data_IF_162218838144
#
_entry.id   IF_162218838144
#
_cell.length_a   1.000
_cell.length_b   1.000
_cell.length_c   1.000
_cell.angle_alpha   90.00
_cell.angle_beta   90.00
_cell.angle_gamma   90.00
#
_symmetry.space_group_name_H-M   'P 1'
#
loop_
_entity.id
_entity.type
_entity.pdbx_description
1 polymer ?
#
# COMPACT_ATOMS: atom_id res chain seq x y z
N UNK A 1 -40.72 -52.29 31.83
CA UNK A 1 -40.83 -50.72 31.70
C UNK A 1 -39.99 -50.63 31.83
N UNK A 2 -38.77 -50.24 31.22
CA UNK A 2 -37.31 -49.35 30.78
C UNK A 2 -37.65 -48.29 30.40
N UNK A 3 -37.23 -47.07 31.01
CA UNK A 3 -37.48 -45.73 30.49
C UNK A 3 -36.81 -45.46 29.08
N UNK A 4 -37.48 -44.68 27.98
CA UNK A 4 -37.13 -44.39 26.61
C UNK A 4 -36.44 -42.66 27.17
N UNK A 5 -34.94 -42.87 27.13
CA UNK A 5 -34.82 -41.36 27.62
C UNK A 5 -33.13 -41.77 27.02
N UNK A 6 -32.70 -41.51 25.55
CA UNK A 6 -31.25 -41.30 25.05
C UNK A 6 -31.26 -41.06 23.71
N UNK A 7 -32.05 -40.18 23.39
CA UNK A 7 -31.76 -39.59 21.94
C UNK A 7 -32.25 -38.21 22.08
N UNK A 8 -31.38 -37.29 21.96
CA UNK A 8 -31.17 -35.64 21.97
C UNK A 8 -29.95 -35.09 22.35
N UNK A 9 -28.60 -34.99 21.48
CA UNK A 9 -27.65 -34.67 21.56
C UNK A 9 -26.54 -34.71 20.65
N UNK A 10 -27.17 -34.64 19.23
CA UNK A 10 -25.67 -34.44 18.24
C UNK A 10 -26.30 -33.74 17.07
N UNK A 11 -26.58 -32.60 16.87
CA UNK A 11 -26.73 -31.59 16.21
C UNK A 11 -26.44 -29.94 16.45
N UNK A 12 -25.58 -29.51 16.61
CA UNK A 12 -24.85 -28.34 17.17
C UNK A 12 -23.20 -28.29 16.58
N UNK A 13 -22.79 -28.85 15.96
CA UNK A 13 -21.28 -28.84 15.29
C UNK A 13 -20.50 -28.42 14.10
N UNK A 14 -20.99 -27.63 13.02
CA UNK A 14 -20.78 -27.85 11.73
C UNK A 14 -20.76 -26.76 11.21
N UNK A 15 -21.49 -25.58 11.71
CA UNK A 15 -21.84 -24.25 11.72
C UNK A 15 -20.79 -23.08 11.73
N UNK A 16 -19.49 -23.03 12.18
CA UNK A 16 -18.37 -22.44 12.97
C UNK A 16 -17.12 -22.10 12.05
N UNK A 17 -17.03 -22.78 11.04
CA UNK A 17 -15.68 -22.97 10.33
C UNK A 17 -15.74 -22.25 9.12
N UNK A 18 -17.18 -21.83 8.31
CA UNK A 18 -17.53 -20.87 7.27
C UNK A 18 -17.15 -19.86 7.49
N UNK A 19 -17.75 -19.12 8.95
CA UNK A 19 -17.94 -17.63 8.73
C UNK A 19 -16.59 -17.05 8.77
N UNK A 20 -15.14 -17.83 9.84
CA UNK A 20 -14.18 -17.23 9.71
C UNK A 20 -13.57 -17.34 8.55
N UNK A 21 -13.75 -17.89 7.71
CA UNK A 21 -12.79 -17.88 6.62
C UNK A 21 -13.65 -16.96 5.64
N UNK A 22 -14.17 -16.74 5.24
CA UNK A 22 -15.36 -15.72 4.66
C UNK A 22 -14.63 -14.26 5.09
N UNK A 23 -14.50 -13.81 6.47
CA UNK A 23 -14.09 -12.50 7.09
C UNK A 23 -12.65 -12.33 6.66
N UNK A 24 -11.82 -13.40 6.94
CA UNK A 24 -10.38 -13.39 6.48
C UNK A 24 -9.77 -12.88 5.05
N UNK A 25 -10.77 -13.30 4.05
CA UNK A 25 -10.89 -12.95 2.48
C UNK A 25 -11.18 -11.53 2.48
N UNK A 26 -11.90 -11.37 3.25
CA UNK A 26 -12.97 -9.31 2.98
C UNK A 26 -12.13 -8.83 3.55
N UNK A 27 -11.09 -9.44 4.90
CA UNK A 27 -9.78 -8.18 5.61
C UNK A 27 -8.95 -8.47 3.77
N UNK A 28 -8.19 -9.26 3.52
CA UNK A 28 -6.96 -9.38 2.91
C UNK A 28 -7.43 -8.51 1.47
N UNK A 29 -8.33 -8.52 1.09
CA UNK A 29 -9.06 -7.60 -0.37
C UNK A 29 -9.59 -6.42 0.23
N UNK A 30 -9.36 -6.12 1.32
CA UNK A 30 -9.80 -4.30 1.56
C UNK A 30 -8.08 -4.39 2.09
N UNK A 31 -7.20 -4.58 2.71
CA UNK A 31 -5.61 -4.35 2.60
C UNK A 31 -5.28 -4.54 1.13
N UNK A 32 -5.59 -4.82 0.49
CA UNK A 32 -4.89 -4.74 -1.13
C UNK A 32 -5.01 -3.46 -2.04
N UNK A 33 -6.92 -3.41 -1.83
CA UNK A 33 -7.44 -2.45 -2.38
C UNK A 33 -6.73 -0.65 -1.41
N UNK A 34 -6.40 -1.02 0.02
CA UNK A 34 -5.38 0.45 0.42
C UNK A 34 -4.05 0.76 -0.30
N UNK A 35 -3.35 -0.34 -0.43
CA UNK A 35 -2.27 -0.56 -0.97
C UNK A 35 -2.72 0.09 -2.47
N UNK A 36 -3.39 -0.26 -3.54
CA UNK A 36 -3.93 0.40 -4.78
C UNK A 36 -4.42 1.39 -4.34
N UNK A 37 -5.22 1.89 -3.74
CA UNK A 37 -5.41 3.11 -3.48
C UNK A 37 -4.49 4.33 -3.44
N UNK A 38 -3.31 3.71 -2.16
CA UNK A 38 -2.16 4.75 -2.07
C UNK A 38 -1.01 4.64 -3.15
N UNK A 39 -0.67 3.43 -3.89
CA UNK A 39 -0.14 3.51 -5.21
C UNK A 39 -0.78 4.23 -6.54
N UNK A 40 -1.85 4.25 -6.62
CA UNK A 40 -2.94 4.99 -7.16
C UNK A 40 -2.68 7.10 -7.37
N UNK A 41 -2.77 7.06 -5.52
CA UNK A 41 -2.77 8.60 -5.33
C UNK A 41 -1.34 9.04 -5.61
N UNK A 42 -0.35 8.46 -5.10
CA UNK A 42 1.50 8.46 -4.88
C UNK A 42 1.40 8.51 -7.07
N UNK A 43 0.73 7.86 -7.47
CA UNK A 43 1.36 7.99 -9.43
C UNK A 43 0.46 9.34 -9.39
N UNK A 44 -0.46 9.66 -9.19
CA UNK A 44 -1.43 11.04 -9.48
C UNK A 44 -0.53 12.30 -8.98
N UNK A 45 -0.22 12.22 -7.79
CA UNK A 45 0.81 13.25 -7.53
C UNK A 45 2.44 13.47 -8.24
N UNK A 46 2.96 12.06 -8.25
CA UNK A 46 4.08 11.89 -9.02
C UNK A 46 3.92 12.97 -10.30
N UNK A 47 2.82 12.10 -11.01
CA UNK A 47 2.25 12.83 -12.16
C UNK A 47 2.30 14.21 -12.30
N UNK A 48 1.93 15.37 -11.43
CA UNK A 48 2.08 16.79 -11.26
C UNK A 48 3.17 17.01 -11.01
N UNK A 49 3.96 16.79 -10.14
CA UNK A 49 5.26 16.79 -10.02
C UNK A 49 6.31 16.50 -11.26
N UNK A 50 6.33 15.36 -12.19
CA UNK A 50 6.59 15.36 -13.17
C UNK A 50 6.38 16.33 -13.99
N UNK A 51 4.88 16.89 -13.96
CA UNK A 51 4.90 17.89 -15.22
C UNK A 51 5.90 19.52 -14.70
N UNK A 52 5.72 19.68 -13.85
CA UNK A 52 6.65 21.36 -13.08
C UNK A 52 7.66 20.57 -13.51
N UNK A 53 8.51 19.33 -13.03
CA UNK A 53 10.00 19.07 -13.72
C UNK A 53 9.93 19.67 -14.68
N UNK A 54 9.44 18.86 -16.00
CA UNK A 54 9.43 19.01 -17.67
C UNK A 54 9.04 20.07 -18.12
N UNK A 55 8.94 21.23 -17.20
CA UNK A 55 8.20 22.34 -17.46
C UNK A 55 6.97 22.59 -18.70
N UNK A 56 6.23 21.31 -18.23
CA UNK A 56 4.88 21.16 -18.89
C UNK A 56 4.07 21.89 -18.19
N UNK A 57 4.36 22.47 -16.69
CA UNK A 57 3.37 23.15 -15.80
C UNK A 57 4.44 24.07 -15.07
N UNK A 58 4.41 25.44 -14.84
CA UNK A 58 5.01 25.91 -13.97
C UNK A 58 5.14 25.65 -12.58
N UNK A 59 6.57 26.26 -12.06
CA UNK A 59 6.62 25.44 -10.59
C UNK A 59 5.47 26.31 -9.67
N UNK A 60 4.83 25.90 -8.96
CA UNK A 60 4.43 26.23 -8.39
C UNK A 60 4.28 25.93 -6.54
N UNK A 61 4.65 26.18 -5.63
CA UNK A 61 5.17 25.69 -4.33
C UNK A 61 3.00 24.76 -3.74
N UNK A 62 2.65 25.50 -3.95
CA UNK A 62 1.42 24.81 -3.79
C UNK A 62 0.90 23.46 -4.20
N UNK A 63 1.50 23.43 -4.97
CA UNK A 63 1.02 22.17 -5.61
C UNK A 63 1.96 21.22 -5.88
N UNK A 64 3.39 21.83 -5.24
CA UNK A 64 4.40 20.59 -4.84
C UNK A 64 4.07 20.25 -3.45
N UNK A 65 3.26 21.03 -2.28
CA UNK A 65 3.38 20.77 -1.24
C UNK A 65 2.04 20.00 -0.76
N UNK A 66 0.48 20.37 -1.98
CA UNK A 66 -0.37 19.54 -1.86
C UNK A 66 -0.06 17.93 -2.78
N UNK A 67 1.00 17.57 -3.46
CA UNK A 67 0.99 16.63 -4.04
C UNK A 67 1.70 15.66 -2.73
N UNK A 68 3.05 16.47 -2.38
CA UNK A 68 3.60 15.67 -0.93
C UNK A 68 2.70 15.62 0.14
N UNK A 69 1.64 16.51 0.64
CA UNK A 69 0.00 16.14 1.56
C UNK A 69 -0.15 15.10 1.45
N UNK A 70 -1.07 14.96 0.02
CA UNK A 70 -1.37 13.82 -0.65
C UNK A 70 -0.91 12.23 -0.60
N UNK A 71 1.05 12.68 -0.68
CA UNK A 71 1.41 11.02 -0.45
C UNK A 71 1.42 10.74 0.92
N UNK A 72 1.50 12.09 1.56
CA UNK A 72 1.51 11.79 3.53
C UNK A 72 0.09 11.00 4.06
N UNK A 73 -0.85 11.27 3.18
CA UNK A 73 -1.96 11.17 3.78
C UNK A 73 -2.27 9.82 3.24
N UNK A 74 -2.10 9.62 1.88
CA UNK A 74 -2.10 7.97 1.13
C UNK A 74 -1.28 7.10 2.02
N UNK A 75 -0.17 7.33 2.67
CA UNK A 75 0.61 6.16 3.03
C UNK A 75 -0.10 6.03 4.80
N UNK A 76 -0.44 7.03 5.58
CA UNK A 76 -1.28 7.06 7.00
C UNK A 76 -2.41 6.11 6.64
N UNK A 77 -3.27 6.41 5.34
CA UNK A 77 -4.42 5.72 5.72
C UNK A 77 -4.09 4.29 5.15
N UNK A 78 -2.86 4.13 4.28
CA UNK A 78 -2.52 2.44 4.08
C UNK A 78 -2.31 1.94 5.69
N UNK A 79 -1.23 2.95 5.90
CA UNK A 79 -1.12 2.00 7.47
C UNK A 79 -2.63 1.83 8.51
N UNK A 80 -2.85 2.68 8.31
CA UNK A 80 -4.34 2.21 9.64
C UNK A 80 -5.11 0.97 9.13
N UNK A 81 -5.23 1.22 7.30
CA UNK A 81 -5.86 -0.30 7.09
C UNK A 81 -5.03 -1.48 7.00
N UNK A 82 -3.58 -1.49 7.34
CA UNK A 82 -2.80 -2.05 7.88
C UNK A 82 -2.34 -3.01 6.33
N UNK A 83 -2.19 -2.06 4.98
CA UNK A 83 -2.31 -2.89 3.84
C UNK A 83 -1.36 -3.65 3.76
N UNK A 84 0.09 -3.15 4.31
CA UNK A 84 1.05 -3.74 3.73
C UNK A 84 1.76 -5.11 4.92
N UNK A 85 0.93 -5.48 5.54
CA UNK A 85 0.72 -7.03 6.38
C UNK A 85 0.67 -7.96 5.41
N UNK A 86 1.20 -9.18 6.32
CA UNK A 86 1.82 -10.38 5.37
C UNK A 86 0.31 -11.58 4.93
N UNK A 87 -0.53 -11.03 6.32
CA UNK A 87 -2.08 -11.59 6.12
C UNK A 87 -3.06 -11.02 5.05
N UNK A 88 -2.30 -9.79 4.43
CA UNK A 88 -3.26 -9.30 3.01
C UNK A 88 -2.31 -10.28 2.00
N UNK A 89 -2.11 -11.46 1.88
CA UNK A 89 -1.52 -12.46 0.92
C UNK A 89 -1.83 -13.89 1.05
N UNK A 90 -2.54 -13.70 1.83
CA UNK A 90 -3.54 -15.10 2.13
C UNK A 90 -5.12 -14.99 2.09
N UNK A 91 -5.15 -15.92 0.82
CA UNK A 91 -6.58 -15.79 1.18
C UNK A 91 -7.71 -14.94 0.18
N UNK A 92 -6.86 -13.61 -0.43
CA UNK A 92 -7.10 -13.04 -1.25
C UNK A 92 -8.40 -13.16 -2.82
N UNK A 93 -8.79 -12.58 -2.86
CA UNK A 93 -9.65 -13.09 -4.02
C UNK A 93 -9.57 -11.91 -5.40
N UNK A 94 -9.00 -10.74 -5.18
CA UNK A 94 -8.37 -9.95 -5.98
C UNK A 94 -6.75 -9.81 -6.34
N UNK A 95 -6.35 -9.22 -7.64
CA UNK A 95 -5.60 -9.56 -8.22
C UNK A 95 -4.34 -8.33 -7.28
N UNK A 96 -3.76 -8.66 -7.19
CA UNK A 96 -2.28 -8.13 -6.32
C UNK A 96 -0.79 -7.67 -7.39
N UNK A 97 -0.29 -6.45 -7.34
CA UNK A 97 1.08 -6.61 -8.19
C UNK A 97 2.31 -6.71 -7.21
N UNK A 98 2.17 -6.80 -6.02
CA UNK A 98 2.91 -6.91 -5.03
C UNK A 98 3.38 -8.02 -5.06
N UNK A 99 4.72 -8.62 -4.91
CA UNK A 99 5.41 -9.51 -4.77
C UNK A 99 5.21 -9.98 -3.54
N UNK A 100 5.23 -11.16 -3.32
CA UNK A 100 5.62 -12.45 -2.19
C UNK A 100 6.67 -11.80 -1.34
N UNK A 101 8.07 -11.53 -2.19
CA UNK A 101 9.27 -11.33 -1.77
C UNK A 101 9.32 -9.86 -0.58
N UNK A 102 8.52 -9.25 -0.37
CA UNK A 102 8.18 -8.09 0.31
C UNK A 102 8.09 -8.66 2.04
N UNK A 103 7.58 -9.60 2.32
CA UNK A 103 7.04 -10.24 3.34
C UNK A 103 8.37 -11.60 3.63
N UNK A 104 9.39 -11.64 2.62
CA UNK A 104 10.22 -12.61 2.74
C UNK A 104 11.60 -11.96 3.70
N UNK A 105 11.41 -13.35 4.52
CA UNK A 105 13.01 -13.22 5.47
C UNK A 105 13.99 -12.20 4.69
N UNK A 106 14.40 -11.26 5.33
CA UNK A 106 15.87 -10.30 4.47
C UNK A 106 15.11 -9.34 3.59
N UNK A 107 14.17 -9.36 3.32
CA UNK A 107 13.01 -8.16 2.95
C UNK A 107 13.93 -6.92 2.87
N UNK A 108 14.36 -5.93 2.13
CA UNK A 108 15.13 -4.97 2.07
C UNK A 108 13.77 -3.94 2.03
N UNK A 109 12.30 -4.30 1.97
CA UNK A 109 11.08 -3.16 1.85
C UNK A 109 11.08 -2.18 2.63
N UNK A 110 12.01 -2.20 4.08
CA UNK A 110 11.76 -0.82 5.37
C UNK A 110 13.09 0.09 4.68
N UNK A 111 14.08 -0.70 4.28
CA UNK A 111 14.89 0.32 3.62
C UNK A 111 14.07 1.18 2.43
N UNK A 112 13.87 0.65 1.87
CA UNK A 112 12.98 1.27 0.09
C UNK A 112 12.06 2.12 0.70
N UNK A 113 11.24 1.69 2.04
CA UNK A 113 10.41 2.12 2.48
C UNK A 113 10.96 3.79 2.54
N UNK A 114 12.03 3.48 3.85
CA UNK A 114 12.74 4.89 5.00
C UNK A 114 13.31 5.79 3.41
N UNK A 115 13.78 5.09 2.05
CA UNK A 115 14.19 6.35 1.07
C UNK A 115 13.51 6.87 0.97
N UNK A 116 12.08 6.35 0.01
CA UNK A 116 10.95 7.22 -0.05
C UNK A 116 10.56 8.25 1.22
N UNK A 117 10.44 8.15 2.06
CA UNK A 117 10.07 8.93 3.23
C UNK A 117 11.24 10.41 3.16
N UNK A 118 12.21 9.54 3.38
CA UNK A 118 13.13 10.60 3.26
C UNK A 118 13.58 12.08 1.81
N UNK A 119 13.39 11.15 1.10
CA UNK A 119 12.96 11.56 -0.19
C UNK A 119 12.09 12.76 -0.46
N UNK A 120 10.84 11.87 0.04
CA UNK A 120 9.85 13.28 0.16
C UNK A 120 9.57 14.40 0.99
N UNK A 121 10.60 14.00 2.03
CA UNK A 121 11.14 14.78 3.20
C UNK A 121 11.87 15.95 2.70
N UNK A 122 12.83 15.64 1.94
CA UNK A 122 14.32 16.46 1.41
C UNK A 122 13.35 16.98 0.22
N UNK A 123 12.35 16.73 -0.60
CA UNK A 123 11.70 17.60 -1.31
C UNK A 123 10.17 18.70 -0.57
N UNK A 124 10.27 18.19 0.09
CA UNK A 124 9.02 19.04 1.06
C UNK A 124 9.86 20.33 1.99
N UNK A 125 10.92 20.02 1.84
CA UNK A 125 12.12 21.08 2.68
C UNK A 125 12.50 22.26 1.39
N UNK A 126 12.46 22.13 -0.01
CA UNK A 126 12.78 22.78 -0.87
C UNK A 126 11.45 23.76 -0.90
N UNK A 127 12.28 25.49 -0.98
CA UNK A 127 11.70 26.83 -1.21
C UNK A 127 11.38 27.43 -2.32
N UNK A 128 11.85 26.89 -3.44
CA UNK A 128 11.63 26.93 -4.69
C UNK A 128 12.47 26.33 -6.00
N UNK A 129 12.01 26.93 -7.26
CA UNK A 129 12.25 25.89 -8.53
C UNK A 129 13.56 25.19 -8.53
N UNK A 130 14.63 25.82 -8.22
CA UNK A 130 16.00 25.23 -8.55
C UNK A 130 15.74 23.92 -7.38
N UNK A 131 15.96 24.19 -5.90
CA UNK A 131 15.94 23.24 -4.90
C UNK A 131 15.27 22.10 -5.24
N UNK A 132 13.73 22.17 -5.87
CA UNK A 132 12.54 21.20 -6.56
C UNK A 132 13.52 20.29 -7.36
N UNK A 133 14.33 21.13 -8.70
CA UNK A 133 14.43 20.21 -9.70
C UNK A 133 15.73 19.32 -9.17
N UNK A 134 16.39 20.16 -8.38
CA UNK A 134 17.49 19.50 -7.69
C UNK A 134 17.33 18.00 -6.82
N UNK A 135 15.74 18.21 -5.83
CA UNK A 135 15.29 17.31 -4.91
C UNK A 135 14.89 16.35 -5.80
N UNK A 136 13.66 16.30 -6.87
CA UNK A 136 12.74 15.30 -7.63
C UNK A 136 13.18 14.55 -7.89
N UNK A 137 14.51 14.46 -8.84
CA UNK A 137 15.08 12.89 -8.95
C UNK A 137 14.97 11.91 -8.19
N UNK A 138 15.68 12.67 -7.07
CA UNK A 138 15.72 11.09 -5.62
C UNK A 138 14.18 10.88 -5.10
N UNK A 139 13.33 11.21 -5.24
CA UNK A 139 11.35 10.58 -5.04
C UNK A 139 11.68 9.61 -5.73
N UNK A 140 11.55 10.00 -7.54
CA UNK A 140 11.53 8.76 -8.20
C UNK A 140 12.54 7.73 -8.12
N UNK A 141 13.47 7.93 -8.03
CA UNK A 141 14.11 7.05 -8.12
C UNK A 141 14.13 6.12 -6.56
N UNK A 142 13.46 5.99 -5.49
CA UNK A 142 13.31 6.27 -4.47
C UNK A 142 11.46 5.11 -4.79
N UNK A 143 11.00 5.80 -5.70
CA UNK A 143 9.66 4.88 -6.17
C UNK A 143 10.24 3.82 -7.05
N UNK A 144 11.04 3.77 -8.01
CA UNK A 144 11.92 2.79 -9.15
C UNK A 144 12.15 2.00 -8.43
N UNK A 145 13.11 2.24 -7.38
CA UNK A 145 14.45 1.19 -6.59
C UNK A 145 13.27 0.26 -6.24
N UNK A 146 12.61 0.62 -5.46
CA UNK A 146 11.17 -0.37 -4.60
C UNK A 146 10.38 -1.30 -5.62
N UNK A 147 9.85 -0.38 -7.19
CA UNK A 147 9.11 -1.28 -7.87
C UNK A 147 9.89 -2.58 -9.01
N UNK A 148 10.99 -1.77 -9.15
CA UNK A 148 11.78 -2.69 -9.59
C UNK A 148 11.98 -4.51 -8.76
N UNK A 149 12.29 -4.51 -7.26
CA UNK A 149 12.18 -5.46 -6.59
C UNK A 149 10.82 -6.29 -6.05
N UNK A 150 10.00 -5.24 -6.06
CA UNK A 150 8.80 -5.89 -5.53
C UNK A 150 7.80 -5.81 -6.06
N UNK A 151 7.54 -5.34 -7.43
CA UNK A 151 6.21 -5.18 -7.98
C UNK A 151 6.61 -5.85 -9.33
N UNK A 152 5.45 -6.72 -9.21
CA UNK A 152 5.17 -7.49 -10.85
C UNK A 152 5.16 -6.48 -11.94
N UNK A 153 5.80 -7.10 -13.13
CA UNK A 153 5.78 -6.29 -14.34
C UNK A 153 4.23 -5.97 -14.44
N UNK A 154 4.27 -4.91 -15.50
CA UNK A 154 2.53 -4.82 -15.91
C UNK A 154 2.67 -6.10 -17.31
N UNK A 155 1.33 -6.39 -17.28
CA UNK A 155 1.52 -7.58 -18.59
C UNK A 155 0.49 -6.40 -19.58
#
# INVERSE_FOLDING_TARGET
>A
MLSSKLLKSLTAGVFIIGLGVTLAYAAADDQIKARQAEMKGNGKAMGALAAIMKGEAPYDAAVVKASLDAMAAGDAAANEAKAWDASSMEGATIETWAKPEIWAEGSQVGAKYQAWVDARTALAATTDEAGFKAAFPALGAACGGCHEMYRKPKG
#
